data_IF_129959226942
#
_entry.id   IF_129959226942
#
_cell.length_a   1.000
_cell.length_b   1.000
_cell.length_c   1.000
_cell.angle_alpha   90.00
_cell.angle_beta   90.00
_cell.angle_gamma   90.00
#
_symmetry.space_group_name_H-M   'P 1'
#
loop_
_entity.id
_entity.type
_entity.pdbx_description
1 polymer ?
#
# COMPACT_ATOMS: atom_id res chain seq x y z
N UNK A 1 9.01 -46.73 15.66
CA UNK A 1 7.93 -46.08 14.92
C UNK A 1 7.77 -44.30 15.40
N UNK A 2 8.38 -43.59 14.69
CA UNK A 2 8.86 -42.15 14.94
C UNK A 2 7.60 -40.89 14.28
N UNK A 3 6.98 -40.43 14.63
CA UNK A 3 5.56 -39.80 14.09
C UNK A 3 5.51 -38.32 14.89
N UNK A 4 6.20 -38.38 16.08
CA UNK A 4 5.78 -37.42 16.30
C UNK A 4 7.00 -36.01 16.26
N UNK A 5 7.78 -36.48 15.44
CA UNK A 5 8.59 -35.10 15.09
C UNK A 5 8.55 -34.39 14.16
N UNK A 6 7.57 -34.69 13.12
CA UNK A 6 7.31 -34.23 11.65
C UNK A 6 6.49 -33.43 11.58
N UNK A 7 5.23 -33.24 12.72
CA UNK A 7 4.36 -31.89 12.62
C UNK A 7 4.83 -30.61 13.64
N UNK A 8 5.76 -30.74 13.84
CA UNK A 8 6.37 -29.86 14.93
C UNK A 8 7.07 -28.75 14.45
N UNK A 9 7.50 -29.01 12.55
CA UNK A 9 8.54 -28.49 11.68
C UNK A 9 7.50 -27.63 10.29
N UNK A 10 6.38 -28.03 10.51
CA UNK A 10 5.33 -27.30 9.13
C UNK A 10 4.57 -25.93 9.89
N UNK A 11 4.83 -25.99 11.65
CA UNK A 11 4.04 -24.43 11.88
C UNK A 11 5.33 -23.27 11.88
N UNK A 12 6.51 -23.54 11.37
CA UNK A 12 7.47 -22.42 11.85
C UNK A 12 7.56 -21.55 10.34
N UNK A 13 6.75 -21.39 9.26
CA UNK A 13 6.88 -20.45 8.42
C UNK A 13 5.62 -19.77 8.21
N UNK A 14 4.34 -19.53 8.75
CA UNK A 14 3.39 -18.86 8.49
C UNK A 14 3.75 -17.48 9.28
N UNK A 15 4.78 -16.39 8.65
CA UNK A 15 4.16 -15.22 8.47
C UNK A 15 2.41 -14.85 8.64
N UNK A 16 2.02 -13.76 9.56
CA UNK A 16 0.43 -14.04 9.96
C UNK A 16 0.25 -13.55 8.59
N UNK A 17 -1.06 -14.54 8.22
CA UNK A 17 -0.92 -14.39 6.76
C UNK A 17 -2.15 -13.35 6.23
N UNK A 18 -2.27 -12.35 7.33
CA UNK A 18 -2.99 -11.14 6.56
C UNK A 18 -1.65 -10.09 6.39
N UNK A 19 -0.72 -10.23 7.14
CA UNK A 19 0.47 -9.25 6.47
C UNK A 19 1.22 -9.85 5.45
N UNK A 20 0.84 -11.04 4.72
CA UNK A 20 1.66 -11.11 3.61
C UNK A 20 0.36 -10.80 2.52
N UNK A 21 -1.10 -11.00 2.77
CA UNK A 21 -2.17 -10.55 1.92
C UNK A 21 -2.27 -8.95 1.74
N UNK A 22 -1.39 -8.41 3.03
CA UNK A 22 -1.48 -6.82 2.63
C UNK A 22 -0.05 -6.13 2.24
N UNK A 23 0.47 -6.87 2.05
CA UNK A 23 2.30 -6.67 1.53
C UNK A 23 1.87 -7.00 0.00
N UNK A 24 1.09 -7.91 -0.65
CA UNK A 24 0.32 -7.96 -1.98
C UNK A 24 -0.33 -6.81 -2.95
N UNK A 25 -1.26 -6.68 -2.26
CA UNK A 25 -2.05 -5.58 -1.98
C UNK A 25 -1.69 -4.32 -2.31
N UNK A 26 -0.49 -3.77 -1.40
CA UNK A 26 0.20 -2.43 -1.09
C UNK A 26 0.87 -2.58 -2.23
N UNK A 27 1.72 -3.53 -2.79
CA UNK A 27 3.05 -3.62 -4.23
C UNK A 27 1.81 -2.98 -5.58
N UNK A 28 0.59 -4.00 -5.57
CA UNK A 28 -0.64 -3.73 -6.34
C UNK A 28 -1.25 -2.68 -6.60
N UNK A 29 -1.21 -1.92 -5.63
CA UNK A 29 -2.16 -0.71 -5.42
C UNK A 29 -0.52 0.23 -5.88
N UNK A 30 1.08 0.44 -5.40
CA UNK A 30 1.89 0.83 -6.20
C UNK A 30 1.83 0.69 -7.29
N UNK A 31 1.92 -0.64 -7.78
CA UNK A 31 1.78 -0.39 -9.33
C UNK A 31 1.11 -0.08 -10.24
N UNK A 32 -0.12 -0.18 -9.81
CA UNK A 32 -1.32 0.72 -10.01
C UNK A 32 -1.25 2.25 -10.18
N UNK A 33 -0.25 3.00 -9.31
CA UNK A 33 -0.58 4.57 -9.15
C UNK A 33 0.68 4.52 -10.16
N UNK A 34 2.13 3.73 -10.03
CA UNK A 34 2.79 4.63 -11.58
C UNK A 34 2.02 4.27 -12.45
N UNK A 35 1.05 3.18 -13.00
CA UNK A 35 0.99 3.26 -14.24
C UNK A 35 -0.63 4.43 -14.48
N UNK A 36 -0.98 4.87 -12.94
CA UNK A 36 -2.06 6.08 -13.86
C UNK A 36 -0.96 7.20 -13.33
N UNK A 37 0.26 7.48 -12.89
CA UNK A 37 0.92 8.72 -12.91
C UNK A 37 1.42 9.12 -14.52
N UNK A 38 1.92 7.72 -15.22
CA UNK A 38 2.47 7.61 -16.67
C UNK A 38 0.86 7.88 -17.42
N UNK A 39 -0.51 7.12 -17.02
CA UNK A 39 -1.21 7.47 -18.43
C UNK A 39 -1.79 8.46 -17.79
N UNK A 40 -2.20 8.96 -17.19
CA UNK A 40 -2.62 10.55 -17.19
C UNK A 40 -2.41 11.51 -17.39
N UNK A 41 -0.51 11.19 -17.60
CA UNK A 41 0.09 12.47 -18.49
C UNK A 41 -0.08 12.27 -20.16
N UNK A 42 0.45 11.12 -20.35
CA UNK A 42 -0.16 10.39 -21.95
C UNK A 42 -1.27 11.28 -21.99
N UNK A 43 -2.57 10.93 -21.84
CA UNK A 43 -3.75 11.47 -21.81
C UNK A 43 -3.78 13.19 -21.98
N UNK A 44 -3.33 13.85 -21.20
CA UNK A 44 -2.99 15.10 -20.98
C UNK A 44 -2.49 15.55 -22.09
N UNK A 45 -1.39 14.92 -22.32
CA UNK A 45 -0.53 15.24 -23.70
C UNK A 45 -0.89 15.20 -24.66
N UNK A 46 -1.88 14.48 -25.18
CA UNK A 46 -2.67 14.32 -26.14
C UNK A 46 -1.84 13.02 -27.15
N UNK A 47 -1.82 12.32 -25.99
CA UNK A 47 -0.70 10.87 -26.67
C UNK A 47 0.16 10.77 -26.95
N UNK A 48 1.34 11.69 -26.76
CA UNK A 48 2.71 11.98 -26.82
C UNK A 48 2.90 11.51 -25.40
N UNK A 49 4.37 10.82 -25.71
CA UNK A 49 5.29 10.73 -24.28
C UNK A 49 6.38 11.80 -24.10
N UNK A 50 5.43 12.67 -23.43
CA UNK A 50 6.42 13.70 -22.98
C UNK A 50 7.14 13.88 -21.75
N UNK A 51 7.90 14.48 -21.22
CA UNK A 51 8.92 14.21 -20.41
C UNK A 51 7.81 15.21 -19.32
N UNK A 52 7.91 13.64 -18.02
CA UNK A 52 7.05 13.75 -16.86
C UNK A 52 7.06 15.25 -15.99
N UNK A 53 6.05 15.70 -15.98
CA UNK A 53 5.37 16.96 -15.42
C UNK A 53 6.23 16.87 -13.73
N UNK A 54 6.47 17.85 -13.13
CA UNK A 54 7.21 17.64 -11.44
C UNK A 54 6.23 16.89 -10.73
N UNK A 55 4.49 17.24 -10.83
CA UNK A 55 3.58 16.62 -9.91
C UNK A 55 3.11 15.36 -10.12
N UNK A 56 3.52 14.97 -11.26
CA UNK A 56 3.21 13.32 -11.80
C UNK A 56 4.78 12.86 -11.83
N UNK A 57 5.92 13.27 -11.76
CA UNK A 57 6.84 12.30 -10.77
C UNK A 57 6.68 12.26 -9.38
N UNK A 58 6.15 12.98 -8.82
CA UNK A 58 5.67 12.98 -7.09
C UNK A 58 4.88 11.57 -7.32
N UNK A 59 3.79 11.62 -8.43
CA UNK A 59 3.00 10.30 -8.27
C UNK A 59 3.84 9.10 -8.04
N UNK A 60 4.52 9.07 -9.47
CA UNK A 60 5.94 7.85 -9.41
C UNK A 60 6.49 7.49 -8.99
N UNK A 61 7.20 8.45 -7.84
CA UNK A 61 7.81 8.53 -6.65
C UNK A 61 7.02 7.68 -5.25
N UNK A 62 6.19 8.47 -5.53
CA UNK A 62 4.81 8.05 -4.05
C UNK A 62 4.65 6.26 -4.61
N UNK A 63 4.12 5.91 -5.84
CA UNK A 63 3.92 4.98 -6.47
C UNK A 63 5.24 3.56 -5.71
N UNK A 64 6.33 4.25 -5.88
CA UNK A 64 7.59 3.42 -6.08
C UNK A 64 7.71 3.19 -4.30
N UNK A 65 7.41 4.31 -3.82
CA UNK A 65 8.13 4.06 -2.50
C UNK A 65 6.96 2.57 -1.39
N UNK A 66 5.35 3.00 -2.23
CA UNK A 66 4.13 1.93 -2.13
C UNK A 66 4.86 1.09 -2.41
N UNK A 67 5.83 0.70 -3.34
CA UNK A 67 5.87 -1.08 -3.78
C UNK A 67 7.27 -1.17 -2.62
N UNK A 68 8.26 -0.31 -2.40
CA UNK A 68 9.59 -0.53 -1.34
C UNK A 68 8.50 -0.74 0.03
N UNK A 69 7.47 0.10 0.32
CA UNK A 69 7.19 0.03 1.57
C UNK A 69 6.03 -1.61 1.72
N UNK A 70 5.58 -2.28 0.51
CA UNK A 70 5.12 -3.51 0.11
C UNK A 70 6.01 -4.64 0.38
N UNK A 71 7.24 -4.88 -0.10
CA UNK A 71 8.35 -5.39 -0.40
C UNK A 71 8.69 -5.61 1.45
N UNK A 72 9.10 -4.47 2.02
CA UNK A 72 9.54 -4.70 3.16
C UNK A 72 8.19 -4.62 4.44
N UNK A 73 7.18 -4.77 4.22
CA UNK A 73 6.20 -5.78 5.08
C UNK A 73 6.30 -7.03 4.94
N UNK A 74 6.64 -7.56 3.52
CA UNK A 74 6.46 -8.99 3.53
C UNK A 74 7.90 -9.58 3.51
N UNK A 75 8.70 -8.94 3.89
CA UNK A 75 10.56 -9.31 4.71
C UNK A 75 10.03 -8.99 6.27
N UNK A 76 8.40 -8.82 7.09
CA UNK A 76 8.62 -7.93 8.16
C UNK A 76 9.51 -7.02 8.87
N UNK A 77 9.86 -5.93 7.99
CA UNK A 77 10.90 -5.17 8.63
C UNK A 77 10.45 -4.10 9.39
N UNK A 78 11.33 -3.50 10.41
CA UNK A 78 10.92 -2.46 11.15
C UNK A 78 10.66 -1.00 10.77
N UNK A 79 11.25 -0.82 9.46
CA UNK A 79 11.29 0.77 8.81
C UNK A 79 10.07 0.55 7.70
N UNK A 80 9.67 -0.80 7.04
CA UNK A 80 8.83 -0.65 6.00
C UNK A 80 6.99 -0.71 6.82
N UNK A 81 6.80 -1.02 8.34
CA UNK A 81 6.10 -0.12 9.06
C UNK A 81 5.44 0.64 8.63
N UNK A 82 6.33 1.66 9.55
CA UNK A 82 6.32 3.39 9.31
C UNK A 82 6.24 3.60 7.92
N UNK A 83 7.53 3.72 6.72
CA UNK A 83 6.50 3.78 5.70
C UNK A 83 5.25 3.75 4.46
N UNK A 84 4.52 2.30 4.84
CA UNK A 84 3.36 2.10 5.18
C UNK A 84 2.33 2.73 5.65
N UNK A 85 2.83 3.03 6.62
CA UNK A 85 1.64 3.88 7.75
C UNK A 85 1.48 5.39 7.27
N UNK A 86 2.82 5.77 6.74
CA UNK A 86 2.94 6.73 6.33
C UNK A 86 2.57 7.29 5.01
N UNK A 87 2.19 6.49 3.57
CA UNK A 87 2.00 6.50 2.49
C UNK A 87 0.33 6.36 2.80
N UNK A 88 -0.12 5.29 3.43
CA UNK A 88 -1.62 5.19 3.66
C UNK A 88 -1.86 5.65 4.17
N UNK A 89 -1.20 6.40 5.41
CA UNK A 89 -2.28 7.84 5.83
C UNK A 89 -2.31 9.10 4.96
N UNK A 90 -1.20 9.45 4.27
CA UNK A 90 -1.32 10.48 3.20
C UNK A 90 -1.74 10.37 2.04
N UNK A 91 -2.21 8.85 1.48
CA UNK A 91 -3.29 8.62 0.61
C UNK A 91 -4.84 8.79 0.75
N UNK A 92 -5.06 8.35 2.85
CA UNK A 92 -6.01 8.56 2.78
C UNK A 92 -6.83 10.44 3.29
N UNK A 93 -5.48 11.02 3.43
CA UNK A 93 -5.85 12.62 3.90
C UNK A 93 -6.07 12.77 2.57
N UNK A 94 -5.22 13.05 1.63
CA UNK A 94 -5.07 13.37 0.10
C UNK A 94 -7.25 13.11 -0.13
N UNK A 95 -7.81 11.76 -0.08
CA UNK A 95 -8.60 11.45 -0.37
C UNK A 95 -9.96 12.39 0.27
N UNK A 96 -9.56 12.54 1.60
CA UNK A 96 -10.86 12.95 2.53
C UNK A 96 -10.62 14.49 2.07
N UNK A 97 -9.41 15.12 1.50
CA UNK A 97 -9.06 16.39 1.11
C UNK A 97 -9.99 16.46 -0.24
N UNK A 98 -9.88 15.96 -1.13
CA UNK A 98 -10.64 15.52 -2.26
C UNK A 98 -12.47 15.73 -2.32
N UNK A 99 -12.15 14.74 -1.25
CA UNK A 99 -14.01 14.55 -1.13
C UNK A 99 -14.72 15.86 -0.38
N UNK A 100 -13.93 16.28 0.37
CA UNK A 100 -14.00 17.90 1.31
C UNK A 100 -14.17 19.49 0.51
N UNK A 101 -13.24 18.90 -0.97
CA UNK A 101 -13.15 20.10 -1.53
C UNK A 101 -14.34 19.93 -2.99
N UNK A 102 -14.90 18.41 -3.03
CA UNK A 102 -16.05 18.39 -4.16
C UNK A 102 -16.86 17.07 -3.14
N UNK A 103 -17.72 17.17 -2.72
CA UNK A 103 -18.71 15.98 -2.06
C UNK A 103 -19.00 15.34 -3.45
N UNK A 104 -19.42 15.78 -4.90
CA UNK A 104 -19.30 14.69 -5.51
C UNK A 104 -18.93 14.02 -5.92
N UNK A 105 -17.62 13.63 -5.44
CA UNK A 105 -16.50 12.76 -5.87
C UNK A 105 -16.80 11.80 -4.69
N UNK A 106 -17.31 11.36 -3.26
CA UNK A 106 -17.47 10.79 -2.53
C UNK A 106 -17.86 9.73 -3.05
N UNK A 107 -18.55 9.36 -3.93
CA UNK A 107 -19.11 8.00 -4.68
C UNK A 107 -17.66 7.02 -5.29
N UNK A 108 -16.82 7.99 -5.81
CA UNK A 108 -15.44 7.52 -6.49
C UNK A 108 -14.17 7.08 -5.10
N UNK A 109 -14.24 7.95 -4.39
CA UNK A 109 -13.59 8.20 -3.09
C UNK A 109 -13.56 6.77 -1.76
N UNK A 110 -15.36 6.85 -1.63
CA UNK A 110 -15.53 6.21 -0.68
C UNK A 110 -14.92 4.90 0.26
N UNK A 111 -14.84 4.34 -1.08
CA UNK A 111 -14.21 2.50 -1.04
C UNK A 111 -12.87 2.54 -1.14
N UNK A 112 -11.96 3.31 -1.47
CA UNK A 112 -10.66 3.56 -1.04
C UNK A 112 -10.25 4.20 -0.04
N UNK A 113 -11.37 5.14 0.69
CA UNK A 113 -11.09 5.55 1.97
C UNK A 113 -11.04 4.95 3.03
N UNK A 114 -12.04 3.81 2.85
CA UNK A 114 -12.72 2.88 3.63
C UNK A 114 -11.50 1.59 3.67
N UNK A 115 -11.06 1.04 2.85
CA UNK A 115 -10.12 0.13 2.34
C UNK A 115 -8.64 0.85 3.23
N UNK A 116 -8.00 1.94 3.09
CA UNK A 116 -7.08 2.61 3.80
C UNK A 116 -6.93 2.81 4.79
N UNK A 117 -8.55 3.39 5.71
CA UNK A 117 -8.56 3.74 6.92
C UNK A 117 -8.65 2.25 7.65
N UNK A 118 -8.80 1.08 7.18
CA UNK A 118 -9.35 -0.40 8.00
C UNK A 118 -7.67 -1.03 7.72
N UNK A 119 -6.88 -0.66 6.76
CA UNK A 119 -5.26 -1.34 6.53
C UNK A 119 -4.62 -0.79 7.59
N UNK A 120 -4.94 1.02 7.46
CA UNK A 120 -4.17 2.01 8.73
C UNK A 120 -4.55 0.98 9.98
N UNK A 121 -5.83 1.11 10.16
CA UNK A 121 -6.48 -0.07 11.80
C UNK A 121 -6.01 -1.29 12.10
N UNK A 122 -5.87 -2.17 10.76
CA UNK A 122 -5.02 -3.47 11.11
C UNK A 122 -3.77 -3.37 11.07
N UNK A 123 -2.25 -2.24 10.91
CA UNK A 123 -1.04 -2.27 10.70
C UNK A 123 -1.46 -1.60 12.39
N UNK A 124 -1.88 -1.00 13.05
CA UNK A 124 -1.92 0.14 14.30
C UNK A 124 -2.09 -1.14 15.35
N UNK A 125 -2.88 -2.32 15.13
CA UNK A 125 -3.53 -2.87 15.90
C UNK A 125 -2.20 -3.67 16.64
N UNK A 126 -2.17 -4.16 17.44
CA UNK A 126 -1.27 -4.02 18.75
C UNK A 126 -0.39 -5.48 18.29
N UNK A 127 -1.01 -6.71 18.41
CA UNK A 127 -0.68 -7.60 18.16
C UNK A 127 0.69 -7.40 16.19
N UNK A 128 -0.01 -6.89 15.79
CA UNK A 128 0.43 -7.13 14.35
C UNK A 128 2.20 -6.09 14.37
N UNK A 129 2.08 -4.75 15.39
CA UNK A 129 2.85 -3.64 15.30
C UNK A 129 4.24 -4.00 15.93
N UNK A 130 4.16 -4.89 16.96
CA UNK A 130 5.03 -6.31 18.24
C UNK A 130 6.25 -6.79 16.92
N UNK A 131 5.24 -7.49 16.09
CA UNK A 131 6.03 -8.10 14.96
C UNK A 131 6.82 -7.51 14.02
N UNK A 132 6.81 -5.95 14.28
CA UNK A 132 7.65 -5.18 13.55
C UNK A 132 8.41 -4.31 14.45
N UNK A 133 9.28 -4.77 15.68
CA UNK A 133 10.24 -4.13 16.45
C UNK A 133 11.62 -4.91 16.55
#
# INVERSE_FOLDING_TARGET
MNETGTIKRMSAASGPVGVAILSVLIIVVGIFAIFAGITIDFILAGGSLTLVSSFQLGAIVVGLLTVVAGIGLWKLKSWAWWLAVIVIGLGLLLNVSIVLIDFTELRFYFLPMLLRAVVLGYLMHKPIRIRFR
#
